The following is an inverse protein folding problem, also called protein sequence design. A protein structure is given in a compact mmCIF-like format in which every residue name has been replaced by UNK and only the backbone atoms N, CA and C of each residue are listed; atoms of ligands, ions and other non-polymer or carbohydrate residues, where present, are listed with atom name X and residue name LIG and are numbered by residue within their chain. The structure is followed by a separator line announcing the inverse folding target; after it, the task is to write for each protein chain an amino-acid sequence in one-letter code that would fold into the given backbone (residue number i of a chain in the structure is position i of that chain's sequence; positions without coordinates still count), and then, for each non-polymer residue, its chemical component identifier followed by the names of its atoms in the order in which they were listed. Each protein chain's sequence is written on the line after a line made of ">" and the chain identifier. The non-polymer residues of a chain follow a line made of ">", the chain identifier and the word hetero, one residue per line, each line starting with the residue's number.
data_IF_469726616899
#
_entry.id   IF_469726616899
#
_cell.length_a   1.000
_cell.length_b   1.000
_cell.length_c   1.000
_cell.angle_alpha   90.00
_cell.angle_beta   90.00
_cell.angle_gamma   90.00
#
_symmetry.space_group_name_H-M   'P 1'
#
loop_
_entity.id
_entity.type
_entity.pdbx_description
1 polymer ?
#
# COMPACT_ATOMS: atom_id res chain seq x y z
N UNK A 1 -11.98 8.30 -3.96
CA UNK A 1 -10.91 7.87 -4.03
C UNK A 1 -10.07 10.06 -3.11
N UNK A 2 -9.13 9.21 -1.49
CA UNK A 2 -8.95 10.61 -1.51
C UNK A 2 -7.23 10.18 -1.87
N UNK A 3 -6.45 11.43 -1.78
CA UNK A 3 -4.97 11.75 -1.32
C UNK A 3 -4.41 11.26 -0.22
N UNK A 4 -3.29 11.27 0.35
CA UNK A 4 -3.24 11.54 1.68
C UNK A 4 -4.05 13.01 2.66
N UNK A 5 -4.09 13.75 1.83
CA UNK A 5 -4.63 15.30 2.86
C UNK A 5 -6.25 14.70 2.94
N UNK A 6 -6.40 13.74 2.77
CA UNK A 6 -7.85 13.36 2.71
C UNK A 6 -8.06 12.67 3.64
N UNK A 7 -7.21 12.01 4.25
CA UNK A 7 -7.18 10.85 4.97
C UNK A 7 -6.85 11.29 6.68
N UNK A 8 -7.50 10.79 7.62
CA UNK A 8 -7.61 11.49 8.79
C UNK A 8 -6.91 10.66 9.67
N UNK A 9 -6.30 11.46 10.13
CA UNK A 9 -5.23 10.85 11.21
C UNK A 9 -3.70 10.30 10.74
N UNK A 10 -3.14 9.24 11.35
CA UNK A 10 -2.15 8.68 11.09
C UNK A 10 -0.50 9.98 10.28
N UNK A 11 -0.79 10.86 10.75
CA UNK A 11 -0.32 12.19 10.62
C UNK A 11 1.39 11.34 10.31
N UNK A 12 2.56 10.46 11.11
CA UNK A 12 3.40 10.58 10.95
C UNK A 12 3.53 9.18 10.04
N UNK A 13 2.65 8.37 9.44
CA UNK A 13 2.52 7.77 8.36
C UNK A 13 2.59 8.52 7.27
N UNK A 14 1.65 9.44 7.16
CA UNK A 14 1.65 10.03 5.75
C UNK A 14 2.70 10.62 5.50
N UNK A 15 3.45 11.64 6.62
CA UNK A 15 4.55 12.07 6.83
C UNK A 15 5.86 11.42 6.27
N UNK A 16 5.95 10.23 6.80
CA UNK A 16 6.89 9.21 6.49
C UNK A 16 6.83 9.07 4.79
N UNK A 17 5.45 8.44 4.28
CA UNK A 17 5.63 8.15 2.86
C UNK A 17 5.65 9.46 2.07
N UNK A 18 5.00 10.60 2.24
CA UNK A 18 5.74 11.72 1.54
C UNK A 18 6.92 12.30 1.33
N UNK A 19 7.93 12.39 2.51
CA UNK A 19 9.11 12.56 2.21
C UNK A 19 10.25 11.40 1.89
N UNK A 20 9.65 10.39 1.88
CA UNK A 20 9.90 9.01 0.99
C UNK A 20 9.87 9.50 -0.15
N UNK A 21 8.39 9.87 -0.68
CA UNK A 21 8.77 10.58 -2.80
C UNK A 21 9.04 11.22 -2.58
N UNK A 22 9.27 12.87 -1.81
CA UNK A 22 9.65 14.13 -2.05
C UNK A 22 10.95 13.67 -1.98
N UNK A 23 12.23 12.71 -1.20
CA UNK A 23 13.12 12.72 -1.42
C UNK A 23 13.69 11.54 -1.98
N UNK A 24 13.20 11.13 -2.99
CA UNK A 24 13.49 9.98 -4.08
C UNK A 24 13.65 8.48 -3.32
N UNK A 25 13.51 8.41 -2.00
CA UNK A 25 14.12 7.28 -1.20
C UNK A 25 12.83 6.43 -1.12
N UNK A 26 12.21 6.01 -2.02
CA UNK A 26 11.56 4.78 -1.65
C UNK A 26 12.00 3.51 -1.73
N UNK A 27 11.24 2.98 -0.18
CA UNK A 27 11.51 1.30 0.11
C UNK A 27 11.24 0.31 -0.60
N UNK A 28 11.86 -0.37 -1.20
CA UNK A 28 11.56 -1.53 -2.19
C UNK A 28 10.24 -2.62 -1.58
N UNK A 29 9.71 -2.30 -0.14
CA UNK A 29 8.90 -3.43 0.75
C UNK A 29 8.10 -2.82 1.65
N UNK A 30 6.99 -2.35 1.94
CA UNK A 30 6.12 -1.68 3.04
C UNK A 30 5.45 -2.94 3.67
N UNK A 31 5.14 -2.83 5.01
CA UNK A 31 4.31 -3.72 5.77
C UNK A 31 3.23 -2.12 6.22
N UNK A 32 2.00 -2.57 5.63
CA UNK A 32 1.10 -1.51 6.16
C UNK A 32 0.11 -2.59 6.85
N UNK A 33 0.27 -2.11 8.89
CA UNK A 33 -0.55 -2.95 9.33
C UNK A 33 -1.47 -2.44 10.66
N UNK A 34 -2.44 -2.92 10.88
CA UNK A 34 -3.49 -2.29 11.86
C UNK A 34 -5.18 -2.89 12.18
N UNK A 35 -5.96 -2.82 13.05
CA UNK A 35 -6.74 -3.34 12.47
C UNK A 35 -7.69 -3.52 11.45
N UNK A 36 -9.12 -4.08 11.54
CA UNK A 36 -9.91 -3.51 10.36
C UNK A 36 -10.64 -2.17 10.28
N UNK A 37 -10.69 -1.65 9.67
CA UNK A 37 -11.37 -0.24 9.16
C UNK A 37 -10.21 0.42 9.57
N UNK A 38 -8.95 0.27 10.04
CA UNK A 38 -7.99 1.65 10.09
C UNK A 38 -7.34 2.76 9.17
N UNK A 39 -8.03 1.88 8.05
CA UNK A 39 -7.40 2.75 6.63
C UNK A 39 -6.10 2.40 5.72
N UNK A 40 -5.51 1.20 6.19
CA UNK A 40 -4.55 0.59 5.72
C UNK A 40 -4.79 0.65 4.02
N UNK A 41 -5.96 -0.10 3.73
CA UNK A 41 -6.05 -0.03 2.00
C UNK A 41 -5.81 1.59 1.76
N UNK A 42 -6.51 2.48 1.96
CA UNK A 42 -6.70 4.16 2.16
C UNK A 42 -5.12 4.42 1.83
N UNK A 43 -4.31 4.06 2.70
CA UNK A 43 -2.56 4.91 3.03
C UNK A 43 -2.53 4.18 1.43
N UNK A 44 -2.54 2.79 1.49
CA UNK A 44 -1.54 1.74 0.23
C UNK A 44 -1.99 2.90 -1.04
N UNK A 45 -3.63 3.00 -1.44
CA UNK A 45 -3.79 3.56 -2.54
C UNK A 45 -3.49 4.84 -2.82
N UNK A 46 -3.80 6.07 -1.72
CA UNK A 46 -2.56 7.05 -1.71
C UNK A 46 -1.22 7.49 -2.43
N UNK A 47 -0.67 6.10 -1.46
CA UNK A 47 0.56 5.75 -1.29
C UNK A 47 1.27 5.50 -2.92
N UNK A 48 0.19 4.81 -3.57
CA UNK A 48 0.43 4.01 -4.96
C UNK A 48 0.28 5.02 -6.32
N UNK A 49 -1.09 5.71 -5.82
CA UNK A 49 -1.43 6.79 -6.47
C UNK A 49 -0.36 8.00 -6.81
N UNK A 50 0.00 8.48 -6.16
CA UNK A 50 1.13 9.29 -5.70
C UNK A 50 2.51 9.13 -6.21
N UNK A 51 3.27 7.91 -5.92
CA UNK A 51 4.35 7.48 -6.85
C UNK A 51 4.18 7.20 -8.06
N UNK A 52 2.95 6.78 -8.76
CA UNK A 52 2.72 6.87 -10.45
C UNK A 52 1.75 8.09 -10.95
N UNK A 53 1.86 8.92 -10.54
CA UNK A 53 1.14 10.53 -10.03
C UNK A 53 2.52 11.19 -11.48
N UNK A 54 1.90 11.45 -12.79
CA UNK A 54 2.67 12.15 -13.50
C UNK A 54 2.87 13.86 -13.41
N UNK A 55 2.55 14.31 -12.41
CA UNK A 55 3.04 15.66 -11.80
C UNK A 55 4.37 15.31 -10.88
N UNK A 56 4.38 14.24 -10.50
CA UNK A 56 5.97 13.86 -9.52
C UNK A 56 5.84 14.69 -8.34
N UNK A 57 4.82 14.39 -7.46
CA UNK A 57 4.53 15.64 -6.04
C UNK A 57 4.80 14.38 -5.15
N UNK A 58 4.31 15.22 -4.06
CA UNK A 58 3.84 14.30 -2.86
C UNK A 58 2.64 13.95 -2.44
N UNK A 59 1.64 14.49 -3.35
CA UNK A 59 0.30 14.07 -3.14
C UNK A 59 -0.28 14.11 -4.37
N UNK A 60 -1.27 13.23 -4.69
CA UNK A 60 -1.87 12.82 -6.09
C UNK A 60 -2.65 13.72 -7.12
N UNK A 61 -2.71 14.09 -8.11
CA UNK A 61 -2.84 15.09 -8.52
C UNK A 61 -4.35 14.77 -9.14
N UNK A 62 -4.98 13.61 -8.99
CA UNK A 62 -6.20 13.37 -9.65
C UNK A 62 -6.84 13.26 -10.81
N UNK A 63 -5.94 14.35 -11.61
CA UNK A 63 -6.23 14.56 -13.28
C UNK A 63 -5.05 13.89 -14.22
N UNK A 64 -4.28 13.52 -13.96
CA UNK A 64 -3.63 13.16 -14.64
C UNK A 64 -3.83 11.46 -15.47
N UNK A 65 -3.30 11.47 -16.68
CA UNK A 65 -4.00 10.00 -17.36
C UNK A 65 -3.45 8.88 -15.92
N UNK A 66 -2.82 9.06 -15.59
CA UNK A 66 -1.82 7.85 -14.61
C UNK A 66 -3.17 7.77 -13.40
N UNK A 67 -3.02 8.93 -12.75
CA UNK A 67 -4.39 9.02 -11.92
C UNK A 67 -5.58 8.09 -12.06
N UNK A 68 -6.66 9.06 -13.27
CA UNK A 68 -7.24 8.23 -13.62
C UNK A 68 -7.48 7.09 -14.05
N UNK A 69 -6.09 6.41 -14.53
CA UNK A 69 -6.19 4.70 -14.74
C UNK A 69 -6.36 4.03 -13.50
N UNK A 70 -5.37 4.51 -12.53
CA UNK A 70 -5.34 4.13 -11.23
C UNK A 70 -6.88 4.35 -10.45
N UNK A 71 -7.32 5.00 -10.65
CA UNK A 71 -9.07 5.16 -10.15
C UNK A 71 -10.01 4.59 -10.96
N UNK A 72 -9.96 3.97 -11.71
CA UNK A 72 -10.57 3.10 -12.55
C UNK A 72 -10.39 1.81 -12.13
N UNK A 73 -9.56 1.24 -11.50
CA UNK A 73 -8.71 0.18 -11.26
C UNK A 73 -7.59 -0.82 -12.23
N UNK A 74 -7.39 0.30 -13.57
CA UNK A 74 -6.99 -0.22 -15.01
C UNK A 74 -5.50 0.21 -15.20
N UNK A 75 -4.47 0.88 -13.94
CA UNK A 75 -3.73 1.07 -14.45
C UNK A 75 -2.15 -0.29 -14.47
N UNK A 76 -1.65 0.18 -15.72
CA UNK A 76 -0.91 -1.25 -16.08
C UNK A 76 0.07 -1.46 -15.33
N UNK A 77 0.71 -0.70 -14.21
CA UNK A 77 1.62 -0.90 -13.50
C UNK A 77 1.32 -0.92 -11.93
N UNK A 78 0.22 -1.54 -11.94
CA UNK A 78 -0.55 -1.91 -10.38
C UNK A 78 -1.07 -3.06 -10.80
N UNK A 79 -0.51 -3.99 -9.46
CA UNK A 79 -0.95 -5.49 -9.74
C UNK A 79 -1.30 -5.94 -8.28
N UNK A 80 -2.60 -5.49 -8.59
CA UNK A 80 -3.30 -5.98 -6.72
C UNK A 80 -3.54 -7.46 -6.86
N UNK A 81 -2.42 -8.15 -6.46
CA UNK A 81 -2.65 -9.97 -5.98
C UNK A 81 -3.43 -10.25 -5.61
N UNK A 82 -4.50 -11.40 -6.28
CA UNK A 82 -5.53 -12.02 -6.12
C UNK A 82 -4.98 -13.67 -6.00
N UNK A 83 -5.52 -14.19 -5.14
CA UNK A 83 -5.89 -15.92 -4.76
C UNK A 83 -6.65 -16.43 -4.88
N UNK A 84 -6.85 -17.59 -5.23
CA UNK A 84 -8.07 -18.12 -5.49
C UNK A 84 -8.78 -19.06 -4.00
N UNK A 85 -8.11 -19.09 -3.41
CA UNK A 85 -8.48 -19.79 -2.10
C UNK A 85 -8.68 -18.65 -0.65
N UNK A 86 -10.13 -18.48 -0.75
CA UNK A 86 -10.20 -17.20 0.33
C UNK A 86 -9.77 -16.94 1.74
N UNK A 87 -9.36 -17.94 2.15
CA UNK A 87 -8.24 -18.31 3.36
C UNK A 87 -6.98 -18.21 3.22
N UNK A 88 -6.14 -18.57 1.93
CA UNK A 88 -4.92 -18.21 1.73
C UNK A 88 -4.16 -17.59 0.72
N UNK A 89 -2.93 -17.23 0.56
CA UNK A 89 -2.30 -16.97 -0.41
C UNK A 89 -1.35 -17.89 -0.48
N UNK A 90 -1.56 -18.79 -1.53
CA UNK A 90 -0.62 -19.46 -1.96
C UNK A 90 0.75 -19.25 -2.48
N UNK A 91 1.51 -20.19 -2.42
CA UNK A 91 3.30 -19.97 -2.99
C UNK A 91 2.85 -19.71 -4.82
N UNK A 92 2.19 -20.40 -5.69
CA UNK A 92 1.50 -19.92 -6.73
C UNK A 92 1.39 -18.57 -7.25
N UNK A 93 0.03 -17.90 -6.22
CA UNK A 93 -0.03 -16.85 -6.29
C UNK A 93 0.85 -15.41 -6.35
N UNK A 94 1.71 -15.57 -5.44
CA UNK A 94 3.18 -15.23 -5.30
C UNK A 94 3.99 -15.06 -6.29
N UNK A 95 4.38 -16.37 -6.74
CA UNK A 95 5.14 -16.56 -8.23
C UNK A 95 4.62 -15.95 -8.90
N UNK A 96 3.42 -16.15 -9.88
CA UNK A 96 2.79 -15.90 -10.61
C UNK A 96 2.46 -14.41 -11.36
N UNK A 97 1.93 -13.68 -9.83
CA UNK A 97 1.77 -12.16 -10.19
C UNK A 97 2.85 -11.33 -9.76
N UNK A 98 3.72 -12.14 -9.03
CA UNK A 98 5.26 -11.12 -8.32
C UNK A 98 6.65 -11.42 -8.88
N UNK A 99 7.15 -12.55 -8.84
CA UNK A 99 8.21 -13.15 -8.95
C UNK A 99 8.16 -13.17 -10.72
N UNK A 100 7.49 -13.73 -11.40
CA UNK A 100 7.62 -13.86 -12.89
C UNK A 100 7.30 -12.51 -13.40
N UNK A 101 6.55 -11.47 -12.55
CA UNK A 101 6.04 -10.49 -13.41
C UNK A 101 7.49 -9.24 -13.14
N UNK A 102 8.10 -8.98 -11.88
CA UNK A 102 8.69 -8.22 -11.37
C UNK A 102 9.78 -7.76 -12.06
N UNK A 103 10.43 -8.57 -12.90
CA UNK A 103 12.00 -8.42 -14.48
C UNK A 103 11.13 -7.50 -15.26
N UNK A 104 9.81 -7.31 -15.75
CA UNK A 104 9.20 -6.83 -16.29
C UNK A 104 9.16 -5.46 -16.09
N UNK A 105 9.72 -4.49 -16.74
CA UNK A 105 9.59 -3.12 -16.14
C UNK A 105 8.03 -2.53 -16.67
N UNK A 106 7.96 -1.15 -15.92
CA UNK A 106 6.81 -0.48 -16.28
C UNK A 106 6.58 -0.11 -17.43
N UNK A 107 5.21 -0.11 -17.50
CA UNK A 107 4.80 0.24 -18.96
C UNK A 107 4.44 1.69 -18.84
N UNK A 108 4.14 2.36 -18.29
CA UNK A 108 4.18 4.22 -18.61
C UNK A 108 4.34 4.74 -17.14
N UNK A 109 4.81 3.80 -16.14
CA UNK A 109 5.17 5.05 -14.61
C UNK A 109 6.54 4.87 -14.41
N UNK A 110 6.78 5.54 -13.74
CA UNK A 110 8.40 5.11 -12.78
C UNK A 110 8.58 4.24 -11.88
N UNK A 111 7.70 3.64 -11.18
CA UNK A 111 7.14 2.21 -10.57
C UNK A 111 6.42 1.16 -10.97
N UNK A 112 6.78 -0.03 -10.44
CA UNK A 112 5.49 -1.07 -10.65
C UNK A 112 5.56 -1.53 -8.69
N UNK A 113 4.24 -1.54 -9.15
CA UNK A 113 3.26 -1.53 -7.49
C UNK A 113 2.53 -2.74 -7.31
N UNK A 114 3.17 -3.45 -6.30
CA UNK A 114 2.72 -4.40 -6.20
C UNK A 114 1.72 -4.18 -4.32
N UNK A 115 0.39 -4.60 -4.77
CA UNK A 115 -0.52 -4.27 -3.47
C UNK A 115 -0.76 -5.76 -3.15
N UNK A 116 -0.44 -6.08 -2.10
CA UNK A 116 -1.53 -7.43 -1.01
C UNK A 116 -2.02 -7.15 -0.16
N UNK A 117 -3.47 -7.56 -0.33
CA UNK A 117 -4.09 -6.86 0.67
C UNK A 117 -4.20 -7.92 1.23
N UNK A 118 -4.94 -8.50 2.65
CA UNK A 118 -5.00 -9.80 3.52
C UNK A 118 -3.66 -10.40 3.65
N UNK A 119 -2.64 -9.84 3.79
CA UNK A 119 -1.60 -10.28 3.70
C UNK A 119 -0.73 -11.44 4.60
N UNK A 120 -1.74 -11.45 5.90
CA UNK A 120 -1.83 -12.22 7.20
C UNK A 120 -1.82 -13.79 6.81
N UNK A 121 -2.92 -14.16 5.29
CA UNK A 121 -3.33 -15.39 4.54
C UNK A 121 -2.00 -16.15 3.72
N UNK A 122 -0.81 -15.18 3.69
CA UNK A 122 0.66 -15.48 2.91
C UNK A 122 0.82 -17.28 3.54
N UNK A 123 1.18 -18.21 2.92
CA UNK A 123 1.53 -19.42 3.55
C UNK A 123 3.17 -18.99 3.88
N UNK A 124 3.61 -19.90 4.36
CA UNK A 124 4.99 -20.07 4.71
C UNK A 124 5.66 -20.03 3.36
N UNK A 125 5.51 -21.15 2.86
CA UNK A 125 6.22 -21.37 1.36
C UNK A 125 5.93 -19.88 0.36
N UNK A 126 4.31 -19.22 0.28
CA UNK A 126 4.34 -17.89 -0.52
C UNK A 126 5.50 -17.34 0.29
N UNK A 127 5.55 -16.65 1.29
CA UNK A 127 6.65 -15.87 1.84
C UNK A 127 7.99 -16.07 1.89
N UNK A 128 8.56 -17.39 2.06
CA UNK A 128 9.91 -17.60 1.23
C UNK A 128 9.89 -17.40 0.00
N UNK A 129 8.40 -17.94 -1.14
CA UNK A 129 8.87 -17.85 -2.42
C UNK A 129 9.48 -15.79 -2.66
N UNK A 130 8.36 -14.87 -2.08
CA UNK A 130 8.44 -13.39 -1.96
C UNK A 130 9.88 -12.62 -1.22
N UNK A 131 10.39 -13.68 -0.52
CA UNK A 131 11.95 -13.17 -0.41
C UNK A 131 12.79 -12.94 -1.78
N UNK A 132 12.74 -13.73 -2.51
CA UNK A 132 13.23 -13.67 -3.84
C UNK A 132 13.52 -12.29 -4.03
N UNK A 133 12.06 -11.56 -4.16
CA UNK A 133 12.13 -10.49 -5.21
C UNK A 133 12.41 -8.83 -3.95
N UNK A 134 12.05 -9.36 -2.37
CA UNK A 134 12.82 -8.38 -1.90
C UNK A 134 13.71 -8.28 -1.17
N UNK A 135 14.62 -9.54 -1.46
CA UNK A 135 16.05 -9.08 -1.55
C UNK A 135 16.89 -8.85 -2.66
N UNK A 136 16.32 -9.20 -3.76
CA UNK A 136 16.71 -8.62 -5.00
C UNK A 136 16.00 -7.87 -5.85
N UNK A 137 15.43 -6.45 -5.31
CA UNK A 137 14.27 -6.22 -5.79
C UNK A 137 14.70 -5.18 -7.30
N UNK A 138 14.07 -5.28 -8.69
CA UNK A 138 14.66 -4.28 -9.25
C UNK A 138 14.45 -2.86 -9.15
N UNK A 139 15.18 -1.36 -9.42
CA UNK A 139 14.87 -0.45 -8.94
C UNK A 139 13.57 0.33 -9.11
N UNK A 140 12.45 -0.12 -9.98
CA UNK A 140 11.64 0.21 -10.15
C UNK A 140 10.27 -0.54 -8.85
N UNK A 141 10.98 -1.72 -8.71
CA UNK A 141 9.42 -2.03 -7.68
C UNK A 141 9.46 -1.93 -6.57
N UNK A 142 7.79 -1.70 -6.11
CA UNK A 142 7.69 -1.41 -4.72
C UNK A 142 6.47 -2.49 -4.21
N UNK A 143 6.71 -2.76 -3.56
CA UNK A 143 5.65 -3.81 -2.98
C UNK A 143 4.96 -3.19 -1.67
N UNK A 144 3.78 -3.56 -1.33
CA UNK A 144 2.84 -2.98 -0.55
C UNK A 144 2.00 -4.18 0.19
N UNK A 145 2.43 -4.51 1.51
CA UNK A 145 1.85 -5.93 1.89
C UNK A 145 1.02 -5.00 3.17
N UNK A 146 -0.81 -5.30 3.19
CA UNK A 146 -1.51 -4.72 3.82
C UNK A 146 -1.75 -5.72 4.60
N UNK A 147 -2.01 -5.49 6.09
CA UNK A 147 -2.37 -7.03 7.17
C UNK A 147 -2.80 -6.14 8.03
N UNK A 148 -3.63 -7.24 8.69
CA UNK A 148 -4.30 -6.96 10.44
C UNK A 148 -3.26 -7.46 11.41
N UNK A 149 -2.77 -8.67 10.83
CA UNK A 149 -1.50 -9.23 11.68
C UNK A 149 0.16 -9.30 11.66
N UNK A 150 0.79 -8.49 11.74
CA UNK A 150 2.25 -8.40 11.27
C UNK A 150 3.13 -9.72 12.05
N UNK A 151 2.59 -10.00 12.65
CA UNK A 151 3.15 -11.16 13.56
C UNK A 151 3.39 -12.37 13.05
N UNK A 152 2.06 -12.44 11.87
CA UNK A 152 2.86 -13.91 11.36
C UNK A 152 3.35 -13.85 9.56
N UNK A 153 4.05 -12.89 9.73
CA UNK A 153 5.55 -12.68 8.90
C UNK A 153 6.51 -13.32 9.02
N UNK A 154 7.51 -14.30 8.31
CA UNK A 154 8.66 -14.23 9.22
C UNK A 154 9.75 -13.57 8.85
N UNK A 155 10.57 -13.61 10.08
CA UNK A 155 11.48 -12.55 10.65
C UNK A 155 12.23 -11.98 9.32
N UNK A 156 12.78 -13.21 8.25
CA UNK A 156 13.41 -12.48 7.20
C UNK A 156 12.47 -11.91 6.30
N UNK A 157 11.18 -11.76 6.18
CA UNK A 157 10.11 -10.51 5.84
C UNK A 157 10.16 -9.17 6.71
N UNK A 158 10.09 -9.48 7.75
CA UNK A 158 10.12 -8.28 8.83
C UNK A 158 11.19 -7.33 8.56
N UNK A 159 12.41 -7.85 8.74
CA UNK A 159 13.99 -7.55 8.66
C UNK A 159 13.84 -6.77 7.64
N UNK A 160 13.54 -6.77 6.09
CA UNK A 160 13.48 -6.75 5.04
C UNK A 160 12.48 -5.02 4.25
N UNK A 161 11.79 -5.22 5.43
CA UNK A 161 10.64 -4.23 5.30
C UNK A 161 10.45 -2.98 5.98
N UNK A 162 10.20 -2.03 5.61
CA UNK A 162 9.39 -0.96 6.55
C UNK A 162 8.18 -0.98 7.14
N UNK A 163 7.69 -1.12 8.36
CA UNK A 163 7.12 -1.36 9.19
C UNK A 163 6.16 -0.02 9.44
N UNK A 164 5.14 0.18 9.00
CA UNK A 164 4.15 1.17 9.34
C UNK A 164 2.79 0.71 9.90
N UNK A 165 2.79 0.71 11.24
CA UNK A 165 1.25 0.64 12.07
C UNK A 165 1.08 1.62 12.59
N UNK A 166 -0.55 1.76 11.87
CA UNK A 166 -1.83 1.99 12.09
C UNK A 166 -2.08 1.68 14.16
N UNK A 167 -2.56 2.85 14.01
CA UNK A 167 -3.08 3.13 15.90
C UNK A 167 -4.80 3.55 15.67
N UNK A 168 -5.54 3.58 16.25
CA UNK A 168 -6.55 3.95 16.57
C UNK A 168 -6.40 5.32 16.44
N UNK A 169 -7.42 5.95 15.86
CA UNK A 169 -7.51 7.06 16.14
C UNK A 169 -8.33 7.69 17.45
N UNK A 170 -7.67 8.82 18.09
CA UNK A 170 -8.62 9.53 19.08
C UNK A 170 -10.65 10.00 18.61
N UNK A 171 -10.72 9.98 19.77
CA UNK A 171 -12.20 9.71 19.36
C UNK A 171 -12.87 11.22 19.27
N UNK A 172 -11.74 12.21 19.68
CA UNK A 172 -11.72 13.62 19.36
C UNK A 172 -11.84 14.14 17.83
N UNK A 173 -10.33 13.29 17.52
CA UNK A 173 -10.09 13.73 16.03
C UNK A 173 -11.26 12.86 14.78
N UNK A 174 -11.88 11.76 14.90
CA UNK A 174 -13.13 11.13 14.35
C UNK A 174 -13.88 11.94 14.45
N UNK A 175 -14.72 12.27 15.82
CA UNK A 175 -15.91 13.86 16.17
C UNK A 175 -15.24 14.54 15.37
N UNK A 176 -14.84 15.60 15.23
CA UNK A 176 -14.39 16.73 14.40
C UNK A 176 -14.42 16.64 12.80
N UNK A 177 -14.23 15.31 12.39
CA UNK A 177 -14.14 15.06 11.22
C UNK A 177 -15.98 14.86 10.53
N UNK A 178 -16.16 13.85 11.45
CA UNK A 178 -17.75 14.05 11.35
C UNK A 178 -18.56 15.12 11.23
N UNK A 179 -18.67 16.02 12.39
CA UNK A 179 -19.27 17.25 12.29
C UNK A 179 -18.62 18.22 11.41
N UNK A 180 -17.45 18.62 10.93
CA UNK A 180 -16.74 19.45 9.93
C UNK A 180 -17.05 19.09 8.94
N UNK A 181 -16.83 17.80 8.08
CA UNK A 181 -17.04 17.57 6.67
C UNK A 181 -17.81 16.39 6.78
N UNK A 182 -19.00 16.21 7.34
CA UNK A 182 -20.08 15.31 7.01
C UNK A 182 -21.53 16.05 7.91
N UNK A 183 -21.35 17.14 8.53
CA UNK A 183 -22.39 17.97 8.68
C UNK A 183 -23.42 17.28 9.77
N UNK A 184 -22.48 15.78 10.77
CA UNK A 184 -23.56 15.10 11.32
C UNK A 184 -23.31 16.03 12.88
N UNK A 185 -23.95 16.16 13.42
CA UNK A 185 -24.56 17.10 14.64
C UNK A 185 -23.76 16.13 15.74
N UNK A 186 -23.29 16.84 16.89
CA UNK A 186 -22.89 15.94 17.63
C UNK A 186 -24.22 15.13 19.08
N UNK A 187 -24.14 14.10 18.95
CA UNK A 187 -25.61 13.51 19.74
C UNK A 187 -25.79 12.18 18.95
N UNK A 188 -25.69 12.14 18.08
CA UNK A 188 -26.49 10.79 17.21
C UNK A 188 -24.98 9.64 17.08
#
# INVERSE_FOLDING_TARGET
>A
MAGFHDIIGHEKIKEHLQKAIGYQRVSHAYILSGEEGMGRKTIAKAFAMTLLCEKHGTEPCMECHSCKQFLSGNHPDVIWVTHEKPASIGVDDVRIQINDTVSIRPYSSPYKIYLVDEAEKMTVQAQNALLKTIEEPPAYAVLVLITTNPEVFLPTILSRCIQLKLRPLKDSVVSDYLTGKMGVSDGQ
#
